data_IF_121516596426
#
_entry.id   IF_121516596426
#
_cell.length_a   1.000
_cell.length_b   1.000
_cell.length_c   1.000
_cell.angle_alpha   90.00
_cell.angle_beta   90.00
_cell.angle_gamma   90.00
#
_symmetry.space_group_name_H-M   'P 1'
#
loop_
_entity.id
_entity.type
_entity.pdbx_description
1 polymer ?
#
# COMPACT_ATOMS: atom_id res chain seq x y z
N UNK A 1 22.25 16.87 -38.56
CA UNK A 1 21.11 16.37 -39.10
C UNK A 1 21.32 15.09 -38.61
N UNK A 2 20.11 14.67 -37.85
CA UNK A 2 20.00 13.80 -36.42
C UNK A 2 20.56 13.68 -35.25
N UNK A 3 20.70 13.35 -34.04
CA UNK A 3 18.96 12.88 -33.46
C UNK A 3 19.07 13.76 -32.26
N UNK A 4 17.91 14.67 -32.39
CA UNK A 4 17.41 15.48 -31.17
C UNK A 4 15.70 15.78 -31.27
N UNK A 5 15.23 14.42 -31.14
CA UNK A 5 13.66 14.72 -30.76
C UNK A 5 12.72 13.78 -30.00
N UNK A 6 13.68 12.61 -29.55
CA UNK A 6 13.09 11.52 -28.53
C UNK A 6 13.03 12.15 -26.84
N UNK A 7 14.03 12.94 -26.42
CA UNK A 7 13.86 13.49 -24.92
C UNK A 7 13.36 14.64 -24.51
N UNK A 8 12.72 15.35 -25.70
CA UNK A 8 12.41 16.07 -25.14
C UNK A 8 10.61 15.73 -25.39
N UNK A 9 9.88 14.66 -26.01
CA UNK A 9 9.10 14.36 -25.84
C UNK A 9 8.08 13.60 -24.40
N UNK A 10 9.48 12.93 -23.72
CA UNK A 10 9.21 12.03 -22.12
C UNK A 10 9.38 13.44 -21.18
N UNK A 11 10.72 14.35 -21.14
CA UNK A 11 10.38 15.35 -20.43
C UNK A 11 9.19 16.32 -20.36
N UNK A 12 8.27 16.60 -21.70
CA UNK A 12 7.02 17.67 -21.54
C UNK A 12 5.83 16.44 -21.11
N UNK A 13 6.07 15.14 -21.41
CA UNK A 13 5.46 14.15 -20.85
C UNK A 13 5.03 14.29 -19.07
N UNK A 14 6.09 14.95 -18.88
CA UNK A 14 6.42 14.99 -17.13
C UNK A 14 5.78 15.96 -16.44
N UNK A 15 5.95 16.90 -16.93
CA UNK A 15 4.91 18.44 -15.98
C UNK A 15 3.73 18.26 -16.81
N UNK A 16 3.56 17.67 -17.95
CA UNK A 16 1.79 17.54 -18.30
C UNK A 16 1.18 16.52 -17.57
N UNK A 17 1.85 15.39 -17.16
CA UNK A 17 1.26 14.46 -16.01
C UNK A 17 0.86 15.14 -15.32
N UNK A 18 1.53 15.35 -14.75
CA UNK A 18 1.45 16.30 -12.87
C UNK A 18 0.39 17.30 -13.16
N UNK A 19 -0.04 17.98 -13.84
CA UNK A 19 -1.30 18.85 -14.19
C UNK A 19 -2.35 17.74 -14.76
N UNK A 20 -1.92 16.77 -15.90
CA UNK A 20 -3.44 16.18 -16.04
C UNK A 20 -3.98 14.98 -14.95
N UNK A 21 -2.85 14.55 -14.03
CA UNK A 21 -2.77 14.01 -12.64
C UNK A 21 -3.90 14.51 -11.42
N UNK A 22 -3.53 16.02 -11.63
CA UNK A 22 -4.26 16.92 -10.67
C UNK A 22 -5.27 17.50 -11.01
N UNK A 23 -5.46 17.41 -12.53
CA UNK A 23 -7.07 17.73 -13.24
C UNK A 23 -8.21 16.59 -13.10
N UNK A 24 -7.25 15.54 -13.27
CA UNK A 24 -8.15 14.24 -13.02
C UNK A 24 -8.71 14.06 -11.72
N UNK A 25 -7.24 14.23 -10.82
CA UNK A 25 -7.64 14.86 -9.09
C UNK A 25 -8.53 15.75 -8.46
N UNK A 26 -8.93 16.73 -9.89
CA UNK A 26 -9.85 17.67 -9.66
C UNK A 26 -11.32 17.09 -10.13
N UNK A 27 -11.36 16.32 -11.64
CA UNK A 27 -12.47 16.01 -12.01
C UNK A 27 -12.86 14.29 -11.10
N UNK A 28 -12.23 13.58 -10.51
CA UNK A 28 -12.69 12.14 -9.60
C UNK A 28 -13.60 12.48 -8.63
N UNK A 29 -13.05 13.95 -8.11
CA UNK A 29 -13.60 14.18 -6.63
C UNK A 29 -14.81 14.58 -6.85
N UNK A 30 -15.60 15.05 -7.74
CA UNK A 30 -16.95 15.37 -7.65
C UNK A 30 -17.70 14.45 -7.37
N UNK A 31 -17.43 13.13 -7.03
CA UNK A 31 -18.48 12.02 -6.28
C UNK A 31 -18.01 11.67 -5.43
N UNK A 32 -17.52 11.80 -4.00
CA UNK A 32 -16.81 12.07 -2.97
C UNK A 32 -16.76 12.68 -1.96
N UNK A 33 -17.95 12.44 -1.37
CA UNK A 33 -18.06 13.82 -0.19
C UNK A 33 -17.74 15.34 0.27
N UNK A 34 -18.04 16.31 -1.30
CA UNK A 34 -17.32 17.29 -1.35
C UNK A 34 -16.42 18.12 -0.31
N UNK A 35 -16.79 18.50 1.29
CA UNK A 35 -16.06 19.13 2.14
C UNK A 35 -14.86 18.29 2.38
N UNK A 36 -14.34 16.73 2.42
CA UNK A 36 -13.44 16.75 2.32
C UNK A 36 -12.17 16.70 1.78
N UNK A 37 -12.98 16.83 -0.22
CA UNK A 37 -11.80 17.29 -1.23
C UNK A 37 -11.66 18.63 -1.18
N UNK A 38 -12.92 19.27 -1.19
CA UNK A 38 -12.64 21.11 -0.95
C UNK A 38 -11.31 21.70 -0.12
N UNK A 39 -11.81 20.95 1.16
CA UNK A 39 -10.27 21.02 1.95
C UNK A 39 -8.99 20.96 1.30
N UNK A 40 -8.91 19.70 0.63
CA UNK A 40 -7.63 19.30 0.30
C UNK A 40 -7.22 20.15 -0.91
N UNK A 41 -8.09 20.52 -1.75
CA UNK A 41 -7.84 21.24 -2.75
C UNK A 41 -7.65 22.94 -2.86
N UNK A 42 -8.46 23.22 -1.83
CA UNK A 42 -8.14 24.87 -1.13
C UNK A 42 -7.02 25.08 -0.53
N UNK A 43 -6.11 23.83 -0.19
CA UNK A 43 -5.01 24.07 -0.02
C UNK A 43 -4.02 24.53 -1.16
N UNK A 44 -3.96 23.03 -1.94
CA UNK A 44 -3.43 23.03 -3.45
C UNK A 44 -3.59 24.23 -4.24
N UNK A 45 -4.91 24.96 -4.02
CA UNK A 45 -5.13 25.94 -5.46
C UNK A 45 -4.14 27.36 -4.26
N UNK A 46 -4.02 27.47 -3.77
CA UNK A 46 -3.12 28.72 -2.97
C UNK A 46 -1.56 28.37 -3.10
N UNK A 47 -1.31 27.09 -2.81
CA UNK A 47 0.32 26.82 -2.66
C UNK A 47 1.36 27.14 -4.01
N UNK A 48 0.61 27.27 -5.54
CA UNK A 48 1.31 27.84 -6.61
C UNK A 48 1.76 28.95 -6.64
N UNK A 49 1.25 29.99 -5.78
CA UNK A 49 1.57 31.57 -5.56
C UNK A 49 2.83 31.50 -4.80
N UNK A 50 2.99 31.30 -3.73
CA UNK A 50 3.95 31.63 -2.86
C UNK A 50 5.28 30.78 -2.81
N UNK A 51 5.47 30.05 -4.29
CA UNK A 51 6.85 29.49 -4.33
C UNK A 51 8.02 30.46 -4.68
N UNK A 52 9.13 30.04 -3.97
CA UNK A 52 10.39 30.88 -4.81
C UNK A 52 10.85 30.65 -6.15
N UNK A 53 10.56 31.04 -6.73
CA UNK A 53 11.55 30.95 -8.38
C UNK A 53 13.00 30.61 -8.06
N UNK A 54 12.80 29.21 -8.55
CA UNK A 54 14.26 28.52 -8.75
C UNK A 54 14.47 28.13 -10.54
N UNK A 55 15.88 28.15 -11.05
CA UNK A 55 16.43 27.41 -12.05
C UNK A 55 16.59 26.54 -11.93
N UNK A 56 16.02 24.72 -13.02
CA UNK A 56 16.62 24.08 -12.77
C UNK A 56 17.89 24.00 -13.42
N UNK A 57 18.44 22.34 -13.70
CA UNK A 57 19.74 22.29 -13.93
C UNK A 57 20.21 22.63 -15.57
N UNK A 58 19.22 22.75 -16.27
CA UNK A 58 19.20 23.12 -17.76
C UNK A 58 18.83 24.51 -17.71
N UNK A 59 18.71 25.29 -17.00
CA UNK A 59 18.62 26.53 -16.91
C UNK A 59 17.25 27.11 -16.65
N UNK A 60 16.57 26.58 -16.92
CA UNK A 60 14.59 27.06 -17.62
C UNK A 60 13.61 27.36 -16.23
N UNK A 61 13.11 28.52 -16.23
CA UNK A 61 12.45 28.90 -15.24
C UNK A 61 11.41 28.44 -14.35
N UNK A 62 11.90 27.89 -12.79
CA UNK A 62 10.58 27.08 -12.58
C UNK A 62 10.44 27.69 -11.26
N UNK A 63 9.45 26.55 -9.96
CA UNK A 63 8.92 27.18 -9.01
C UNK A 63 9.81 26.06 -7.49
N UNK A 64 10.09 26.23 -6.81
CA UNK A 64 10.46 25.01 -5.48
C UNK A 64 8.92 25.14 -5.30
N UNK A 65 8.70 23.37 -4.88
CA UNK A 65 7.93 22.77 -4.09
C UNK A 65 7.84 22.94 -2.62
N UNK A 66 7.10 23.71 -1.88
CA UNK A 66 6.45 23.43 -0.56
C UNK A 66 6.38 22.56 -0.08
N UNK A 67 7.11 22.37 1.43
CA UNK A 67 7.25 20.86 2.01
C UNK A 67 5.75 20.07 2.08
N UNK A 68 4.86 20.86 2.64
CA UNK A 68 3.39 19.75 1.86
C UNK A 68 3.29 19.68 0.69
N UNK A 69 3.40 20.15 -0.29
CA UNK A 69 3.53 20.01 -1.74
C UNK A 69 4.96 18.35 -2.25
N UNK A 70 5.62 18.84 -1.65
CA UNK A 70 6.95 17.41 -1.73
C UNK A 70 6.08 16.32 -0.93
N UNK A 71 5.31 16.00 -0.14
CA UNK A 71 4.66 15.36 0.95
C UNK A 71 3.56 14.90 0.21
N UNK A 72 2.68 15.70 -0.42
CA UNK A 72 2.10 15.02 -1.65
C UNK A 72 2.26 14.39 -2.85
N UNK A 73 3.55 14.84 -3.31
CA UNK A 73 4.16 14.31 -4.33
C UNK A 73 4.77 12.64 -4.09
N UNK A 74 5.15 12.75 -3.18
CA UNK A 74 6.04 11.44 -2.77
C UNK A 74 4.45 10.60 -2.30
N UNK A 75 3.88 11.05 -1.55
CA UNK A 75 2.89 9.99 -1.01
C UNK A 75 1.72 9.89 -2.12
N UNK A 76 1.83 10.60 -3.38
CA UNK A 76 0.72 10.41 -4.10
C UNK A 76 1.36 9.87 -5.61
N UNK A 77 2.92 9.98 -5.65
CA UNK A 77 3.33 9.19 -7.18
C UNK A 77 4.11 7.72 -6.71
N UNK A 78 4.34 7.74 -4.94
CA UNK A 78 5.16 6.90 -4.86
C UNK A 78 6.78 6.97 -5.14
N UNK A 79 7.25 8.24 -5.64
CA UNK A 79 8.68 8.73 -5.97
C UNK A 79 9.31 8.89 -4.92
N UNK A 80 9.89 8.30 -4.51
CA UNK A 80 10.86 8.32 -3.72
C UNK A 80 12.28 9.56 -4.10
N UNK A 81 12.43 10.58 -3.63
CA UNK A 81 13.42 12.06 -3.71
C UNK A 81 14.55 11.43 -4.12
N UNK A 82 14.93 11.20 -5.19
CA UNK A 82 16.44 10.67 -5.98
C UNK A 82 16.41 11.57 -7.25
N UNK A 83 17.57 12.22 -7.61
CA UNK A 83 18.24 13.10 -8.62
C UNK A 83 19.39 11.88 -9.47
N UNK A 84 18.89 11.65 -11.16
CA UNK A 84 20.31 10.70 -11.49
C UNK A 84 21.50 10.60 -11.27
N UNK A 85 21.94 11.41 -9.91
CA UNK A 85 23.41 11.66 -9.63
C UNK A 85 23.35 11.24 -8.02
N UNK A 86 22.50 10.72 -7.39
CA UNK A 86 22.37 10.26 -6.17
C UNK A 86 22.45 8.48 -5.76
N UNK A 87 23.05 8.25 -4.69
CA UNK A 87 22.91 6.37 -4.72
C UNK A 87 21.83 5.76 -3.81
N UNK A 88 21.64 4.78 -4.06
CA UNK A 88 19.85 4.24 -3.65
C UNK A 88 20.13 4.53 -2.27
N UNK A 89 21.34 4.43 -1.53
CA UNK A 89 21.01 4.82 0.02
C UNK A 89 20.71 5.92 0.44
N UNK A 90 21.34 7.30 -0.24
CA UNK A 90 20.85 8.60 -0.33
C UNK A 90 19.33 8.50 -0.36
N UNK A 91 18.91 8.14 -1.42
CA UNK A 91 17.68 8.06 -2.23
C UNK A 91 16.41 7.35 -0.75
N UNK A 92 16.92 6.80 -0.38
CA UNK A 92 16.57 5.81 0.77
C UNK A 92 16.24 7.03 2.02
N UNK A 93 17.67 7.85 2.27
CA UNK A 93 17.53 8.16 3.92
C UNK A 93 16.81 9.79 3.83
N UNK A 94 17.17 10.16 2.27
CA UNK A 94 16.42 11.25 2.29
C UNK A 94 14.72 10.93 2.31
N UNK A 95 14.72 9.76 1.90
CA UNK A 95 13.08 9.98 1.94
C UNK A 95 12.58 9.59 3.59
N UNK A 96 13.22 8.84 4.46
CA UNK A 96 12.99 8.84 6.01
C UNK A 96 12.76 10.15 6.50
N UNK A 97 14.25 11.28 6.41
CA UNK A 97 14.28 12.55 6.77
C UNK A 97 12.49 12.87 6.26
N UNK A 98 12.49 12.67 4.89
CA UNK A 98 11.08 13.60 4.43
C UNK A 98 9.76 13.29 5.30
N UNK A 99 9.76 11.92 5.50
CA UNK A 99 8.66 11.23 6.50
C UNK A 99 8.98 11.80 8.18
N UNK A 100 10.28 11.65 8.29
CA UNK A 100 10.41 12.32 9.79
C UNK A 100 10.16 13.49 10.08
N UNK A 101 9.94 14.69 9.07
CA UNK A 101 9.85 15.86 8.95
C UNK A 101 8.35 16.14 8.84
N UNK A 102 8.15 14.84 8.01
CA UNK A 102 5.93 15.18 7.84
C UNK A 102 5.59 14.34 9.32
N UNK A 103 6.27 13.60 10.17
CA UNK A 103 5.52 13.12 11.12
C UNK A 103 5.41 14.26 12.26
N UNK A 104 6.48 15.05 12.08
CA UNK A 104 6.57 16.27 13.18
C UNK A 104 5.92 17.62 12.86
N UNK A 105 5.88 18.19 11.42
CA UNK A 105 5.18 19.53 10.93
C UNK A 105 4.17 19.55 10.21
N UNK A 106 3.28 18.09 9.67
CA UNK A 106 2.53 18.13 8.83
C UNK A 106 1.62 16.18 8.93
N UNK A 107 1.60 15.88 10.28
CA UNK A 107 0.90 13.88 10.00
C UNK A 107 -0.39 14.28 9.76
N UNK A 108 -1.16 15.24 10.34
CA UNK A 108 -2.55 14.68 9.54
C UNK A 108 -2.44 14.83 7.75
N UNK A 109 -1.70 15.64 7.26
CA UNK A 109 -1.53 16.39 5.61
C UNK A 109 -1.20 14.96 5.18
N UNK A 110 -0.20 14.12 5.80
CA UNK A 110 0.83 13.31 4.96
C UNK A 110 -0.55 12.01 5.11
N UNK A 111 -0.81 11.72 6.27
CA UNK A 111 -2.33 10.97 6.90
C UNK A 111 -2.84 10.83 5.42
N UNK A 112 -3.29 11.83 4.85
CA UNK A 112 -4.82 12.01 4.03
C UNK A 112 -4.05 12.01 2.90
N UNK A 113 -2.57 12.44 2.30
CA UNK A 113 -2.16 11.89 1.32
C UNK A 113 -1.62 10.29 1.02
N UNK A 114 -1.38 9.93 2.06
CA UNK A 114 -0.77 8.22 1.74
C UNK A 114 -2.12 7.37 1.52
N UNK A 115 -2.95 7.82 2.62
CA UNK A 115 -4.40 6.88 2.38
C UNK A 115 -4.77 7.46 0.72
N UNK A 116 -5.09 8.83 0.11
CA UNK A 116 -4.96 8.74 -0.48
C UNK A 116 -4.35 7.88 -2.06
N UNK A 117 -2.74 8.27 -1.81
CA UNK A 117 -1.57 7.20 -2.83
C UNK A 117 -2.14 5.70 -2.42
N UNK A 118 -2.41 5.04 -1.74
CA UNK A 118 -3.04 3.87 -1.58
C UNK A 118 -4.11 3.87 -1.96
N UNK A 119 -5.72 4.25 -2.16
CA UNK A 119 -7.23 4.02 -2.72
C UNK A 119 -6.85 4.12 -3.69
N UNK A 120 -6.12 5.18 -4.55
CA UNK A 120 -6.12 5.66 -5.73
C UNK A 120 -5.32 5.28 -6.89
N UNK A 121 -4.19 5.46 -6.41
CA UNK A 121 -2.69 5.17 -6.63
C UNK A 121 -2.39 3.65 -6.84
N UNK A 122 -3.19 3.16 -6.23
CA UNK A 122 -2.83 1.58 -5.76
C UNK A 122 -1.37 1.14 -4.92
N UNK A 123 -0.95 2.58 -4.42
CA UNK A 123 0.51 2.44 -3.64
C UNK A 123 0.81 1.49 -2.56
N UNK A 124 1.76 0.51 -2.74
CA UNK A 124 1.92 -0.30 -1.45
C UNK A 124 2.58 -0.23 -0.44
N UNK A 125 3.77 0.27 -0.76
CA UNK A 125 4.94 0.10 0.01
C UNK A 125 5.22 1.36 0.87
N UNK A 126 5.07 2.81 0.02
CA UNK A 126 4.77 4.35 0.78
C UNK A 126 4.08 4.15 1.63
N UNK A 127 2.82 3.95 1.48
CA UNK A 127 1.77 3.94 2.48
C UNK A 127 1.81 3.37 4.01
N UNK A 128 2.35 1.78 3.49
CA UNK A 128 2.69 1.20 4.50
C UNK A 128 3.91 1.36 5.60
N UNK A 129 4.95 1.93 5.06
CA UNK A 129 6.35 2.84 5.43
C UNK A 129 5.45 4.22 6.67
N UNK A 130 4.41 4.41 5.99
CA UNK A 130 3.94 5.57 6.75
C UNK A 130 3.52 4.94 7.84
N UNK A 131 2.42 4.35 7.44
CA UNK A 131 1.44 3.42 8.79
C UNK A 131 2.70 3.02 9.94
N UNK A 132 3.96 2.86 9.66
CA UNK A 132 4.92 2.46 10.55
C UNK A 132 5.07 3.48 11.42
N UNK A 133 5.30 4.72 10.64
CA UNK A 133 6.20 5.56 11.30
C UNK A 133 4.73 6.53 12.13
N UNK A 134 3.45 6.36 11.57
CA UNK A 134 2.39 6.90 12.92
C UNK A 134 2.74 5.89 13.81
N UNK A 135 2.69 4.62 13.69
CA UNK A 135 2.76 3.90 14.89
C UNK A 135 3.52 3.50 15.34
N UNK A 136 4.74 4.76 16.07
CA UNK A 136 5.95 5.63 16.70
C UNK A 136 5.26 5.90 17.95
N UNK A 137 4.26 6.87 17.09
CA UNK A 137 3.37 7.98 17.92
C UNK A 137 3.39 7.99 19.44
N UNK A 138 2.63 8.49 20.71
CA UNK A 138 2.31 8.54 21.72
C UNK A 138 0.99 8.58 21.28
N UNK A 139 0.04 9.58 20.58
CA UNK A 139 -1.34 9.66 20.11
C UNK A 139 -1.56 8.61 19.18
N UNK A 140 -2.45 7.74 19.00
CA UNK A 140 -2.06 6.60 17.98
C UNK A 140 -3.19 6.97 16.98
N UNK A 141 -4.93 8.00 17.27
CA UNK A 141 -5.67 8.41 16.83
C UNK A 141 -5.34 8.07 15.35
N UNK A 142 -4.55 8.75 14.83
CA UNK A 142 -4.42 8.95 13.43
C UNK A 142 -3.97 7.60 13.00
N UNK A 143 -2.70 6.44 13.76
CA UNK A 143 -2.86 5.17 12.85
C UNK A 143 -3.79 4.31 12.63
N UNK A 144 -4.50 4.15 13.97
CA UNK A 144 -5.74 3.74 14.14
C UNK A 144 -7.12 4.37 12.70
N UNK A 145 -6.87 5.23 12.77
CA UNK A 145 -7.91 5.77 11.65
C UNK A 145 -7.60 5.36 10.05
N UNK A 146 -6.20 5.29 10.08
CA UNK A 146 -5.22 4.93 9.07
C UNK A 146 -5.51 3.60 8.47
N UNK A 147 -5.52 2.90 9.43
CA UNK A 147 -4.62 1.65 9.29
C UNK A 147 -5.24 0.59 8.56
N UNK A 148 -6.73 0.52 8.66
CA UNK A 148 -7.88 -0.04 8.00
C UNK A 148 -7.87 0.36 6.29
N UNK A 149 -7.43 2.00 5.99
CA UNK A 149 -7.42 2.24 4.76
C UNK A 149 -6.51 1.69 4.44
N UNK A 150 -5.24 1.75 4.59
CA UNK A 150 -3.76 1.33 4.19
C UNK A 150 -3.88 0.05 4.11
N UNK A 151 -4.18 -0.76 4.91
CA UNK A 151 -4.29 -2.04 4.74
C UNK A 151 -5.07 -2.93 3.88
N UNK A 152 -5.14 -2.89 2.98
CA UNK A 152 -6.27 -3.60 2.01
C UNK A 152 -5.93 -5.05 1.86
N UNK A 153 -5.42 -5.35 1.82
CA UNK A 153 -4.61 -7.50 1.20
C UNK A 153 -3.93 -7.68 2.87
N UNK A 154 -3.50 -9.18 2.55
CA UNK A 154 -2.24 -9.66 3.59
C UNK A 154 -0.95 -9.44 3.43
N UNK A 155 -0.42 -9.43 2.44
CA UNK A 155 1.08 -9.08 1.31
C UNK A 155 1.19 -7.46 2.31
N UNK A 156 0.01 -6.42 1.60
CA UNK A 156 0.50 -5.38 2.78
C UNK A 156 0.42 -5.51 4.66
N UNK A 157 0.00 -6.19 5.02
CA UNK A 157 -0.12 -6.73 6.24
C UNK A 157 1.27 -6.82 6.78
N UNK A 158 1.96 -7.93 5.32
CA UNK A 158 3.35 -8.70 6.03
C UNK A 158 4.17 -7.83 5.67
N UNK A 159 3.98 -7.00 5.03
CA UNK A 159 5.27 -6.18 4.70
C UNK A 159 5.28 -4.56 5.85
N UNK A 160 3.73 -4.73 6.51
CA UNK A 160 3.53 -3.61 7.37
C UNK A 160 4.59 -4.51 9.07
N UNK A 161 4.30 -5.60 9.31
CA UNK A 161 4.94 -6.61 10.28
C UNK A 161 6.16 -6.76 10.06
N UNK A 162 6.53 -7.47 8.57
CA UNK A 162 8.58 -6.82 8.84
C UNK A 162 8.64 -5.72 8.93
N UNK A 163 8.24 -4.41 8.38
CA UNK A 163 8.99 -3.29 8.32
C UNK A 163 8.87 -2.90 9.94
N UNK A 164 7.87 -3.20 10.90
CA UNK A 164 7.69 -2.74 12.00
C UNK A 164 8.81 -3.76 13.16
N UNK A 165 9.32 -4.78 12.79
CA UNK A 165 10.56 -5.32 13.00
C UNK A 165 11.73 -5.24 12.75
N UNK A 166 11.87 -5.16 11.22
CA UNK A 166 13.62 -5.11 10.84
C UNK A 166 13.44 -3.64 9.75
N UNK A 167 12.97 -2.98 9.53
CA UNK A 167 12.63 -1.27 8.70
C UNK A 167 13.71 -0.88 10.04
N UNK A 168 13.76 -0.91 10.86
CA UNK A 168 14.40 0.50 11.81
C UNK A 168 13.94 1.75 12.26
N UNK A 169 13.04 1.58 12.28
CA UNK A 169 11.74 2.79 12.21
C UNK A 169 11.36 2.09 13.94
N UNK A 170 11.09 0.98 14.07
CA UNK A 170 10.43 0.42 15.24
C UNK A 170 10.70 -0.88 15.53
N UNK A 171 10.88 -0.71 17.11
CA UNK A 171 10.86 -2.45 17.83
C UNK A 171 10.31 -3.43 17.97
N UNK A 172 9.48 -3.45 16.73
CA UNK A 172 8.79 -4.62 17.27
C UNK A 172 7.18 -4.46 16.95
N UNK A 173 6.26 -4.97 16.88
CA UNK A 173 4.49 -4.62 17.19
C UNK A 173 4.14 -4.88 18.80
N UNK A 174 4.37 -3.63 19.75
CA UNK A 174 3.82 -3.44 20.43
C UNK A 174 1.94 -4.01 20.61
N UNK A 175 1.73 -4.25 21.79
CA UNK A 175 -0.12 -4.41 22.28
C UNK A 175 -1.03 -3.45 21.48
N UNK A 176 -0.54 -2.04 21.21
CA UNK A 176 -1.25 -1.27 20.34
C UNK A 176 -1.37 -1.75 18.87
N UNK A 177 -0.19 -1.71 18.27
CA UNK A 177 -0.22 -2.64 16.75
C UNK A 177 -0.77 -3.91 16.59
N UNK A 178 -0.45 -4.63 17.27
CA UNK A 178 -1.34 -6.60 17.48
C UNK A 178 -2.31 -5.87 17.61
N UNK A 179 -3.45 -4.73 18.13
CA UNK A 179 -5.00 -4.87 18.30
C UNK A 179 -5.11 -4.33 17.09
N UNK A 180 -4.87 -3.47 16.36
CA UNK A 180 -5.06 -2.94 15.15
C UNK A 180 -4.65 -4.61 14.31
N UNK A 181 -3.94 -4.91 13.99
CA UNK A 181 -4.06 -6.51 13.21
C UNK A 181 -4.96 -7.01 13.81
N UNK A 182 -5.16 -7.71 14.79
CA UNK A 182 -6.38 -8.12 15.51
C UNK A 182 -7.41 -8.13 14.53
N UNK A 183 -7.80 -6.83 14.87
CA UNK A 183 -9.03 -6.02 14.25
C UNK A 183 -8.94 -5.90 12.80
N UNK A 184 -7.81 -6.01 11.72
CA UNK A 184 -7.66 -6.33 10.75
C UNK A 184 -8.17 -7.78 10.28
N UNK A 185 -7.89 -8.79 11.09
CA UNK A 185 -7.87 -10.12 11.14
C UNK A 185 -9.14 -10.59 10.89
N UNK A 186 -10.41 -9.49 11.94
CA UNK A 186 -11.04 -10.16 12.69
C UNK A 186 -12.00 -9.57 11.21
N UNK A 187 -12.20 -8.69 11.01
CA UNK A 187 -12.58 -7.75 10.33
C UNK A 187 -12.48 -7.72 8.62
N UNK A 188 -11.31 -8.28 8.03
CA UNK A 188 -11.57 -8.55 6.34
C UNK A 188 -10.18 -9.75 6.14
N UNK A 189 -10.37 -10.72 7.24
CA UNK A 189 -9.64 -12.21 6.29
C UNK A 189 -11.20 -13.20 6.36
N UNK A 190 -10.88 -13.82 4.65
CA UNK A 190 -11.45 -14.54 4.13
C UNK A 190 -11.06 -15.55 3.02
N UNK A 191 -11.96 -16.62 2.93
CA UNK A 191 -11.44 -18.04 2.42
C UNK A 191 -10.33 -17.40 0.93
N UNK A 192 -10.34 -17.11 0.46
CA UNK A 192 -9.79 -16.17 -0.79
C UNK A 192 -8.29 -15.60 -0.35
N UNK A 193 -8.16 -15.17 0.60
CA UNK A 193 -6.97 -14.37 1.50
C UNK A 193 -6.11 -15.48 2.23
N UNK A 194 -6.86 -16.63 3.13
CA UNK A 194 -6.49 -17.25 3.37
C UNK A 194 -5.85 -18.51 2.60
N UNK A 195 -6.29 -18.97 1.33
CA UNK A 195 -5.99 -19.92 0.42
C UNK A 195 -4.49 -18.91 -0.43
N UNK A 196 -4.66 -17.63 -0.80
CA UNK A 196 -3.95 -17.09 -1.41
C UNK A 196 -2.70 -16.88 -0.89
N UNK A 197 -2.64 -16.51 0.57
CA UNK A 197 -1.76 -16.09 1.04
C UNK A 197 -0.95 -16.67 2.44
N UNK A 198 -1.07 -17.31 2.49
CA UNK A 198 -0.95 -18.95 3.33
C UNK A 198 0.63 -18.23 4.18
N UNK A 199 1.10 -18.27 3.64
CA UNK A 199 2.50 -17.94 4.17
C UNK A 199 2.72 -16.90 4.89
N UNK A 200 2.40 -16.11 4.18
CA UNK A 200 2.47 -14.87 4.28
C UNK A 200 1.60 -14.34 6.15
N UNK A 201 0.69 -14.99 6.07
CA UNK A 201 -0.08 -14.76 7.20
C UNK A 201 0.01 -15.78 8.22
N UNK A 202 0.83 -16.62 8.03
CA UNK A 202 1.24 -17.90 8.76
C UNK A 202 2.29 -17.13 9.94
N UNK A 203 3.17 -16.45 8.77
CA UNK A 203 4.22 -15.28 9.77
C UNK A 203 3.54 -14.25 10.45
N UNK A 204 1.97 -13.81 9.84
CA UNK A 204 1.84 -12.21 10.58
C UNK A 204 1.31 -13.04 11.95
N UNK A 205 0.27 -14.27 11.73
CA UNK A 205 -0.52 -14.76 12.54
C UNK A 205 0.44 -15.07 13.80
N UNK A 206 1.94 -15.88 13.73
CA UNK A 206 2.76 -16.71 14.71
C UNK A 206 3.25 -15.04 15.48
N UNK A 207 3.73 -14.10 15.11
CA UNK A 207 3.98 -12.73 15.78
C UNK A 207 2.75 -12.16 15.93
N UNK A 208 1.29 -12.36 16.24
CA UNK A 208 0.69 -11.32 16.44
C UNK A 208 -0.07 -11.63 17.47
N UNK A 209 -0.37 -12.79 17.50
CA UNK A 209 -1.31 -13.97 18.18
C UNK A 209 -2.76 -13.44 18.08
N UNK A 210 -3.26 -13.12 17.28
CA UNK A 210 -4.73 -12.57 17.26
C UNK A 210 -5.28 -13.47 18.12
N UNK A 211 -6.88 -13.17 18.56
CA UNK A 211 -7.79 -13.51 19.42
C UNK A 211 -8.76 -13.88 18.33
N UNK A 212 -8.68 -15.02 17.69
CA UNK A 212 -9.96 -15.23 16.85
C UNK A 212 -10.77 -14.95 16.81
N UNK A 213 -12.31 -14.48 16.01
CA UNK A 213 -13.72 -14.70 16.31
C UNK A 213 -14.38 -16.41 15.90
N UNK A 214 -15.23 -16.63 15.70
CA UNK A 214 -15.80 -17.65 15.21
C UNK A 214 -15.72 -17.64 14.20
N UNK A 215 -16.29 -17.32 12.94
CA UNK A 215 -15.81 -16.68 11.86
C UNK A 215 -14.56 -17.01 11.05
N UNK A 216 -13.61 -16.92 12.12
CA UNK A 216 -12.32 -16.34 11.53
C UNK A 216 -10.97 -17.49 11.48
N UNK A 217 -11.69 -18.30 12.54
CA UNK A 217 -11.01 -19.52 13.38
C UNK A 217 -10.61 -20.82 12.50
N UNK A 218 -11.97 -21.30 11.28
CA UNK A 218 -11.50 -21.72 10.40
C UNK A 218 -10.24 -21.48 9.57
N UNK A 219 -9.80 -20.22 9.33
CA UNK A 219 -8.89 -20.14 8.62
C UNK A 219 -8.23 -20.05 9.11
N UNK A 220 -7.86 -19.67 10.38
CA UNK A 220 -6.29 -19.31 11.39
C UNK A 220 -6.04 -20.94 11.70
N UNK A 221 -6.93 -21.89 11.44
CA UNK A 221 -6.63 -23.26 11.92
C UNK A 221 -6.25 -23.86 10.43
N UNK A 222 -6.45 -23.67 9.20
CA UNK A 222 -6.20 -24.15 7.48
C UNK A 222 -4.91 -23.04 7.61
N UNK A 223 -4.44 -22.22 8.14
CA UNK A 223 -3.15 -21.18 8.07
C UNK A 223 -2.22 -21.86 8.80
N UNK A 224 -2.25 -21.97 9.66
CA UNK A 224 -0.93 -22.58 11.06
C UNK A 224 -0.88 -23.85 11.16
N UNK A 225 -2.41 -24.94 10.89
CA UNK A 225 -2.37 -26.57 11.01
C UNK A 225 -2.13 -27.12 9.78
N UNK A 226 -2.58 -26.29 8.72
CA UNK A 226 -2.85 -26.60 7.80
C UNK A 226 -3.99 -28.06 7.16
N UNK A 227 -5.25 -27.66 8.04
CA UNK A 227 -6.34 -28.24 7.44
C UNK A 227 -6.91 -27.75 7.07
N UNK A 228 -6.84 -28.95 5.69
CA UNK A 228 -7.28 -28.62 4.06
C UNK A 228 -8.79 -28.71 4.21
N UNK A 229 -9.68 -29.10 5.18
CA UNK A 229 -10.90 -29.38 5.37
C UNK A 229 -11.66 -28.42 6.20
N UNK A 230 -10.85 -27.32 6.59
CA UNK A 230 -11.66 -26.38 7.29
C UNK A 230 -12.69 -25.30 6.57
N UNK A 231 -12.72 -25.14 5.41
CA UNK A 231 -13.65 -24.95 4.96
C UNK A 231 -13.69 -24.96 3.25
N UNK A 232 -14.85 -24.77 2.64
CA UNK A 232 -15.45 -24.89 1.36
C UNK A 232 -14.29 -24.93 0.28
N UNK A 233 -13.78 -23.56 0.37
CA UNK A 233 -12.64 -23.45 -0.51
C UNK A 233 -11.46 -24.30 -0.26
N UNK A 234 -10.86 -24.59 0.92
CA UNK A 234 -9.98 -25.12 1.74
C UNK A 234 -9.88 -26.50 0.80
N UNK A 235 -11.13 -27.10 1.25
CA UNK A 235 -11.85 -28.49 0.74
C UNK A 235 -11.48 -28.91 -0.95
N UNK A 236 -12.07 -27.77 -1.68
CA UNK A 236 -12.64 -28.00 -2.71
C UNK A 236 -10.75 -27.06 -3.40
N UNK A 237 -9.63 -26.78 -3.20
CA UNK A 237 -8.79 -26.65 -3.81
C UNK A 237 -7.45 -28.31 -3.19
N UNK A 238 -7.77 -29.23 -1.85
CA UNK A 238 -7.53 -30.17 -1.74
C UNK A 238 -8.06 -31.50 -3.06
N UNK A 239 -8.81 -31.33 -3.40
CA UNK A 239 -9.79 -31.90 -4.09
C UNK A 239 -9.01 -31.73 -5.89
N UNK A 240 -8.92 -30.36 -5.89
CA UNK A 240 -8.26 -29.72 -7.57
C UNK A 240 -6.71 -30.25 -7.30
N UNK A 241 -5.89 -29.97 -6.45
CA UNK A 241 -4.82 -30.42 -6.39
C UNK A 241 -4.35 -32.21 -6.61
N UNK A 242 -5.65 -32.55 -5.69
CA UNK A 242 -5.23 -34.48 -6.16
C UNK A 242 -5.41 -35.00 -7.16
N UNK A 243 -6.81 -34.15 -7.90
CA UNK A 243 -6.81 -34.70 -9.14
C UNK A 243 -5.96 -34.33 -10.41
N UNK A 244 -5.42 -32.88 -10.34
CA UNK A 244 -4.28 -32.43 -10.69
C UNK A 244 -3.16 -33.53 -10.76
N UNK A 245 -2.69 -33.63 -9.59
CA UNK A 245 -1.27 -34.85 -9.06
C UNK A 245 -1.81 -36.29 -9.74
N UNK A 246 -3.03 -36.58 -9.81
CA UNK A 246 -3.57 -37.71 -10.77
C UNK A 246 -3.46 -37.45 -12.17
N UNK A 247 -3.07 -36.31 -12.95
CA UNK A 247 -3.13 -36.55 -14.28
C UNK A 247 -4.46 -36.08 -14.50
N UNK A 248 -5.75 -35.76 -14.25
CA UNK A 248 -6.70 -35.94 -14.29
C UNK A 248 -7.28 -34.77 -14.28
N UNK A 249 -8.52 -34.43 -15.46
CA UNK A 249 -8.83 -32.71 -15.70
C UNK A 249 -10.75 -33.38 -16.19
N UNK A 250 -11.46 -33.70 -15.25
CA UNK A 250 -12.49 -33.55 -15.69
C UNK A 250 -13.00 -32.77 -15.97
N UNK A 251 -14.56 -32.04 -16.12
CA UNK A 251 -15.56 -31.09 -16.22
C UNK A 251 -16.34 -30.76 -14.58
N UNK A 252 -16.38 -31.74 -13.98
CA UNK A 252 -16.55 -31.62 -12.38
C UNK A 252 -14.92 -30.39 -11.90
N UNK A 253 -14.12 -31.30 -12.00
CA UNK A 253 -12.75 -30.63 -11.31
C UNK A 253 -12.58 -29.29 -11.86
N UNK A 254 -13.40 -28.71 -13.25
CA UNK A 254 -13.19 -27.64 -14.44
C UNK A 254 -14.75 -26.68 -13.76
N UNK A 255 -15.49 -27.06 -13.26
CA UNK A 255 -16.41 -26.79 -12.33
C UNK A 255 -16.34 -26.10 -10.87
N UNK A 256 -15.52 -26.80 -9.90
CA UNK A 256 -14.87 -26.84 -8.84
C UNK A 256 -13.69 -25.27 -9.35
N UNK A 257 -13.15 -25.25 -9.97
CA UNK A 257 -12.04 -24.32 -10.66
C UNK A 257 -12.92 -23.19 -10.75
N UNK A 258 -13.33 -23.06 -11.02
CA UNK A 258 -14.83 -21.84 -12.10
C UNK A 258 -15.20 -21.19 -10.75
N UNK A 259 -16.30 -22.61 -9.98
CA UNK A 259 -16.99 -22.16 -8.69
C UNK A 259 -16.45 -20.70 -7.62
N UNK A 260 -15.12 -21.83 -7.10
CA UNK A 260 -13.94 -21.22 -6.41
C UNK A 260 -12.91 -20.44 -7.33
N UNK A 261 -13.17 -19.99 -8.15
CA UNK A 261 -12.13 -18.86 -8.87
C UNK A 261 -10.39 -20.00 -8.33
N UNK A 262 -10.25 -20.80 -8.42
CA UNK A 262 -8.77 -21.45 -8.25
C UNK A 262 -7.77 -21.40 -9.34
N UNK A 263 -7.95 -20.88 -10.67
CA UNK A 263 -7.30 -20.44 -12.32
C UNK A 263 -6.08 -20.12 -12.05
N UNK A 264 -5.51 -19.09 -10.56
CA UNK A 264 -4.74 -17.98 -10.30
C UNK A 264 -3.46 -18.96 -9.53
N UNK A 265 -4.03 -20.25 -9.46
CA UNK A 265 -2.97 -21.04 -8.28
C UNK A 265 -1.82 -21.71 -9.05
N UNK A 266 -1.44 -21.64 -10.45
CA UNK A 266 -0.49 -22.18 -11.50
C UNK A 266 0.86 -21.48 -10.99
N UNK A 267 1.00 -20.73 -10.06
CA UNK A 267 1.94 -20.34 -9.71
C UNK A 267 2.76 -21.37 -7.90
N UNK A 268 1.72 -22.29 -7.77
CA UNK A 268 2.49 -23.94 -6.87
C UNK A 268 3.69 -24.30 -7.44
N UNK A 269 4.63 -23.84 -7.24
CA UNK A 269 6.02 -24.83 -8.02
C UNK A 269 5.67 -26.00 -7.41
N UNK A 270 5.28 -26.96 -8.51
CA UNK A 270 5.82 -28.76 -8.54
C UNK A 270 7.14 -28.60 -8.61
#
# INVERSE_FOLDING_TARGET
MGYRSSANFLKFKKAIRITEVLKRLISLCKDINELQVKEVLKGLKGFMKSNEKVTTFEAGKAYELSFKEQVAEMFSLGLVKGNFYQSDMEVIENTKDIMKKALDKCPVWATKCAIYGQEFNSLKLIPVIWLVYLSTLKDNKLFESAFGRIITNPKMLHDFMTLTRKGGIRDGMGRRVKRAVNTWLNGRLNDYHATRYKTKLQEVIKVARPIAIERVQPYMDYIINGNKDAFKRSSALKKVIGSLNEGKLDIGIVGIIREYGLGSLTRLKL
#
